data_IF_454024270514
#
_entry.id   IF_454024270514
#
_cell.length_a   1.000
_cell.length_b   1.000
_cell.length_c   1.000
_cell.angle_alpha   90.00
_cell.angle_beta   90.00
_cell.angle_gamma   90.00
#
_symmetry.space_group_name_H-M   'P 1'
#
loop_
_entity.id
_entity.type
_entity.pdbx_description
1 polymer ?
#
# COMPACT_ATOMS: atom_id res chain seq x y z
N UNK A 1 -13.60 18.51 -11.44
CA UNK A 1 -12.87 17.96 -10.13
C UNK A 1 -11.59 16.54 -10.88
N UNK A 2 -10.62 16.87 -10.04
CA UNK A 2 -9.67 15.71 -10.60
C UNK A 2 -9.92 14.74 -10.34
N UNK A 3 -9.44 13.20 -10.60
CA UNK A 3 -9.36 12.02 -10.48
C UNK A 3 -8.22 11.64 -9.52
N UNK A 4 -9.18 10.65 -8.40
CA UNK A 4 -8.50 10.21 -7.10
C UNK A 4 -7.35 9.47 -7.61
N UNK A 5 -6.20 9.43 -6.74
CA UNK A 5 -5.55 8.50 -6.77
C UNK A 5 -5.66 7.23 -5.47
N UNK A 6 -5.67 6.13 -5.52
CA UNK A 6 -5.52 5.28 -4.86
C UNK A 6 -4.44 4.16 -4.65
N UNK A 7 -4.15 4.39 -3.49
CA UNK A 7 -2.83 3.56 -3.07
C UNK A 7 -3.48 2.26 -2.37
N UNK A 8 -3.08 0.76 -2.82
CA UNK A 8 -2.90 -0.40 -1.88
C UNK A 8 -1.90 -0.90 -1.58
N UNK A 9 -1.57 -1.14 -0.47
CA UNK A 9 -0.66 -1.86 0.39
C UNK A 9 -1.17 -3.39 1.24
N UNK A 10 -0.39 -4.40 1.00
CA UNK A 10 -0.05 -5.62 1.85
C UNK A 10 1.12 -5.40 2.28
N UNK A 11 0.54 -5.80 3.97
CA UNK A 11 1.75 -5.96 4.71
C UNK A 11 1.44 -6.92 5.76
N UNK A 12 2.46 -7.45 6.52
CA UNK A 12 2.25 -7.75 7.58
C UNK A 12 2.12 -7.05 8.75
N UNK A 13 2.05 -6.89 10.21
CA UNK A 13 1.30 -6.54 11.56
C UNK A 13 2.49 -5.69 11.77
N UNK A 14 4.02 -6.24 11.50
CA UNK A 14 5.20 -5.28 11.58
C UNK A 14 5.36 -4.43 10.44
N UNK A 15 4.61 -4.34 9.48
CA UNK A 15 5.06 -3.67 8.47
C UNK A 15 6.13 -3.39 7.07
N UNK A 16 6.33 -5.40 6.97
CA UNK A 16 6.49 -5.63 6.07
C UNK A 16 5.83 -5.80 4.88
N UNK A 17 6.08 -6.05 3.36
CA UNK A 17 5.39 -6.16 2.35
C UNK A 17 5.66 -7.62 1.80
N UNK A 18 6.88 -7.90 2.14
CA UNK A 18 7.30 -9.14 2.17
C UNK A 18 8.05 -9.93 3.10
N UNK A 19 8.35 -11.16 2.82
CA UNK A 19 9.54 -12.01 3.51
C UNK A 19 10.21 -12.55 2.87
N UNK A 20 11.37 -13.07 2.86
CA UNK A 20 12.52 -13.69 2.14
C UNK A 20 11.87 -15.03 1.06
N UNK A 21 10.57 -15.91 2.19
CA UNK A 21 9.98 -17.09 1.35
C UNK A 21 8.47 -16.79 1.52
N UNK A 22 7.83 -15.63 1.45
CA UNK A 22 6.55 -15.00 1.71
C UNK A 22 5.81 -15.49 0.33
N UNK A 23 4.71 -16.30 0.54
CA UNK A 23 4.32 -16.44 -0.92
C UNK A 23 3.04 -14.97 -1.28
N UNK A 24 2.42 -14.83 -2.17
CA UNK A 24 1.62 -13.93 -2.17
C UNK A 24 0.34 -14.03 -1.15
N UNK A 25 0.18 -12.54 -1.11
CA UNK A 25 -0.95 -12.51 0.54
C UNK A 25 -0.28 -13.20 1.65
N UNK A 26 0.96 -13.10 1.86
CA UNK A 26 1.21 -14.24 2.36
C UNK A 26 0.76 -15.29 3.21
N UNK A 27 -0.06 -15.78 1.91
CA UNK A 27 -0.39 -17.29 2.27
C UNK A 27 -2.09 -17.44 2.92
N UNK A 28 -2.79 -15.93 2.88
CA UNK A 28 -4.19 -15.72 3.57
C UNK A 28 -5.01 -15.13 2.44
N UNK A 29 -4.69 -15.67 1.43
CA UNK A 29 -5.65 -15.52 0.03
C UNK A 29 -7.25 -16.33 0.53
N UNK A 30 -8.24 -15.72 0.79
CA UNK A 30 -9.49 -16.07 1.26
C UNK A 30 -10.91 -15.63 0.40
N UNK A 31 -11.99 -16.36 0.75
CA UNK A 31 -13.35 -16.02 -0.62
C UNK A 31 -13.59 -14.31 -0.27
N UNK A 32 -13.58 -13.93 0.74
CA UNK A 32 -14.02 -12.42 0.98
C UNK A 32 -12.73 -11.51 0.52
N UNK A 33 -11.40 -11.60 0.83
CA UNK A 33 -10.46 -10.97 0.02
C UNK A 33 -10.80 -11.14 -1.64
N UNK A 34 -10.64 -12.55 -2.04
CA UNK A 34 -11.06 -12.95 -3.57
C UNK A 34 -11.96 -11.92 -4.30
N UNK A 35 -13.11 -11.63 -3.32
CA UNK A 35 -14.37 -10.98 -3.77
C UNK A 35 -13.74 -9.65 -3.65
N UNK A 36 -13.00 -9.23 -2.96
CA UNK A 36 -12.81 -7.53 -2.71
C UNK A 36 -12.28 -7.48 -3.89
N UNK A 37 -10.97 -8.05 -4.38
CA UNK A 37 -10.11 -7.92 -5.44
C UNK A 37 -10.83 -8.17 -6.16
N UNK A 38 -12.04 -8.83 -6.50
CA UNK A 38 -12.56 -8.52 -8.07
C UNK A 38 -13.55 -7.52 -7.83
N UNK A 39 -14.15 -7.37 -7.05
CA UNK A 39 -15.06 -5.93 -6.90
C UNK A 39 -14.17 -4.40 -7.18
N UNK A 40 -13.06 -4.58 -6.87
CA UNK A 40 -12.35 -3.40 -6.61
C UNK A 40 -11.55 -3.32 -8.50
N UNK A 41 -11.57 -4.41 -9.05
CA UNK A 41 -10.58 -4.70 -10.55
C UNK A 41 -12.02 -4.84 -11.33
N UNK A 42 -12.98 -4.46 -11.08
CA UNK A 42 -14.30 -4.42 -11.99
C UNK A 42 -14.27 -2.96 -12.10
N UNK A 43 -14.17 -2.22 -11.30
CA UNK A 43 -14.11 -0.46 -11.51
C UNK A 43 -13.48 -0.05 -12.78
N UNK A 44 -13.76 1.27 -13.27
CA UNK A 44 -13.13 1.71 -14.31
C UNK A 44 -12.01 2.50 -13.90
N UNK A 45 -10.86 2.15 -14.59
CA UNK A 45 -9.49 2.62 -13.53
C UNK A 45 -8.08 2.90 -14.26
N UNK A 46 -7.09 3.45 -14.26
CA UNK A 46 -5.30 3.75 -14.78
C UNK A 46 -4.95 3.04 -13.78
N UNK A 47 -4.55 1.49 -14.52
CA UNK A 47 -3.49 0.97 -13.14
C UNK A 47 -2.36 1.62 -13.46
N UNK A 48 -1.43 2.02 -12.23
CA UNK A 48 -0.38 2.31 -11.97
C UNK A 48 0.85 1.43 -11.48
N UNK A 49 2.16 1.29 -11.79
CA UNK A 49 2.82 0.16 -11.54
C UNK A 49 3.80 0.73 -11.58
N UNK A 50 5.06 0.32 -10.69
CA UNK A 50 6.57 0.63 -10.85
C UNK A 50 7.18 -0.95 -11.16
N UNK A 51 8.11 -0.79 -12.36
CA UNK A 51 9.15 -1.38 -12.96
C UNK A 51 8.64 -3.08 -12.52
N UNK A 52 9.38 -3.40 -11.03
CA UNK A 52 9.12 -4.62 -10.34
C UNK A 52 8.08 -4.97 -10.43
N UNK A 53 6.74 -4.40 -9.41
CA UNK A 53 5.78 -5.07 -9.61
C UNK A 53 4.83 -5.22 -10.83
N UNK A 54 4.76 -4.55 -11.96
CA UNK A 54 4.89 -4.73 -13.58
C UNK A 54 5.47 -6.27 -14.23
N UNK A 55 7.11 -6.45 -13.63
CA UNK A 55 7.26 -7.59 -14.16
C UNK A 55 7.22 -9.23 -13.07
N UNK A 56 6.62 -8.71 -12.12
CA UNK A 56 6.11 -9.76 -10.66
C UNK A 56 4.71 -9.82 -11.66
N UNK A 57 3.85 -8.87 -12.18
CA UNK A 57 2.43 -9.49 -12.26
C UNK A 57 2.26 -9.92 -13.92
N UNK A 58 3.00 -9.45 -14.91
CA UNK A 58 2.91 -9.99 -15.87
C UNK A 58 4.13 -11.50 -16.31
N UNK A 59 4.99 -11.51 -15.53
CA UNK A 59 5.49 -13.06 -15.57
C UNK A 59 5.09 -14.08 -14.62
N UNK A 60 3.79 -14.29 -14.47
CA UNK A 60 3.35 -14.80 -13.66
C UNK A 60 3.19 -16.23 -14.44
N UNK A 61 3.28 -17.70 -14.25
CA UNK A 61 3.26 -18.49 -15.03
C UNK A 61 1.51 -18.82 -15.40
N UNK A 62 1.14 -19.06 -16.26
CA UNK A 62 0.08 -19.63 -16.36
C UNK A 62 -1.49 -20.19 -15.71
N UNK A 63 -0.58 -21.06 -14.85
CA UNK A 63 -1.30 -21.99 -13.63
C UNK A 63 -1.93 -21.10 -12.56
N UNK A 64 -1.17 -20.06 -12.26
CA UNK A 64 -1.22 -18.67 -11.58
C UNK A 64 -2.19 -17.39 -12.23
N UNK A 65 -2.25 -17.32 -12.98
CA UNK A 65 -2.87 -16.62 -14.18
C UNK A 65 -4.89 -16.90 -13.77
N UNK A 66 -5.37 -16.14 -12.79
CA UNK A 66 -7.08 -16.28 -12.06
C UNK A 66 -7.28 -15.46 -12.71
N UNK A 67 -8.89 -15.03 -12.54
CA UNK A 67 -9.35 -14.11 -13.14
C UNK A 67 -9.72 -12.97 -12.74
N UNK A 68 -8.66 -12.71 -11.58
CA UNK A 68 -8.10 -10.95 -11.14
C UNK A 68 -7.10 -10.69 -12.06
N UNK A 69 -5.93 -11.78 -12.60
CA UNK A 69 -5.06 -11.65 -13.64
C UNK A 69 -5.51 -11.15 -14.71
N UNK A 70 -6.65 -12.08 -15.10
CA UNK A 70 -7.28 -12.19 -16.85
C UNK A 70 -8.00 -10.21 -16.58
N UNK A 71 -8.61 -9.58 -15.55
CA UNK A 71 -9.30 -8.59 -15.38
C UNK A 71 -8.09 -7.46 -15.98
N UNK A 72 -7.05 -7.71 -14.82
CA UNK A 72 -6.32 -6.83 -14.33
C UNK A 72 -5.60 -6.64 -15.96
N UNK A 73 -5.23 -8.01 -17.08
CA UNK A 73 -5.22 -7.59 -18.45
C UNK A 73 -5.56 -6.66 -19.17
N UNK A 74 -6.51 -6.26 -19.20
CA UNK A 74 -8.25 -5.67 -20.18
C UNK A 74 -7.94 -4.29 -19.58
N UNK A 75 -7.53 -3.87 -18.14
CA UNK A 75 -7.35 -2.56 -17.46
C UNK A 75 -5.78 -1.91 -18.13
N UNK A 76 -6.23 -0.44 -18.56
CA UNK A 76 -5.11 0.29 -18.53
C UNK A 76 -4.17 0.40 -17.65
N UNK A 77 -3.00 0.50 -18.14
CA UNK A 77 -2.18 0.07 -17.47
C UNK A 77 -0.83 1.21 -18.12
N UNK A 78 -0.23 2.12 -16.88
CA UNK A 78 1.37 2.82 -16.92
C UNK A 78 2.01 2.57 -16.07
N UNK A 79 3.12 2.02 -16.41
CA UNK A 79 4.41 1.64 -16.05
C UNK A 79 5.87 2.75 -15.89
N UNK A 80 5.86 3.03 -14.53
CA UNK A 80 7.09 4.16 -14.71
C UNK A 80 8.48 3.38 -14.13
N UNK A 81 9.25 3.57 -15.08
CA UNK A 81 10.33 3.24 -15.94
C UNK A 81 11.34 3.98 -16.47
N UNK A 82 12.49 4.17 -16.28
CA UNK A 82 13.60 4.53 -16.91
C UNK A 82 14.31 3.16 -17.87
N UNK A 83 14.70 1.71 -17.03
CA UNK A 83 14.86 0.87 -18.02
C UNK A 83 14.27 0.17 -18.61
N UNK A 84 13.37 -0.21 -18.40
CA UNK A 84 11.98 -1.31 -19.00
C UNK A 84 11.96 -1.00 -21.10
N UNK A 85 11.82 -1.57 -21.53
CA UNK A 85 12.18 -1.19 -23.08
C UNK A 85 10.76 -1.77 -23.82
N UNK A 86 10.19 -2.31 -23.34
CA UNK A 86 9.04 -2.99 -23.90
C UNK A 86 7.90 -3.63 -22.99
N UNK A 87 6.74 -3.29 -22.71
CA UNK A 87 5.92 -3.69 -22.09
C UNK A 87 4.80 -4.50 -23.42
N UNK A 88 5.16 -6.09 -22.80
CA UNK A 88 4.54 -7.34 -23.41
C UNK A 88 3.27 -7.42 -22.98
N UNK A 89 2.92 -7.34 -21.53
CA UNK A 89 1.66 -7.05 -21.04
C UNK A 89 0.30 -6.22 -21.62
N UNK A 90 -0.90 -6.10 -22.41
CA UNK A 90 -1.53 -5.86 -23.00
C UNK A 90 -2.01 -4.41 -22.05
N UNK A 91 -2.61 -3.61 -22.74
CA UNK A 91 -3.13 -2.22 -22.58
C UNK A 91 -1.98 -1.78 -21.35
N UNK A 92 -0.50 -1.53 -21.92
CA UNK A 92 0.04 -1.11 -20.71
C UNK A 92 1.39 -0.05 -22.04
N UNK A 93 1.28 1.14 -21.00
CA UNK A 93 2.19 2.23 -21.71
C UNK A 93 3.10 2.59 -20.75
N UNK A 94 4.73 2.50 -21.09
CA UNK A 94 5.97 2.65 -20.57
C UNK A 94 5.84 4.29 -19.81
N UNK A 95 5.55 4.47 -18.70
CA UNK A 95 6.17 5.98 -18.72
C UNK A 95 7.64 6.36 -18.13
N UNK A 96 8.30 7.59 -18.63
CA UNK A 96 9.71 7.67 -18.53
C UNK A 96 9.83 9.06 -18.16
N UNK A 97 8.71 9.63 -17.55
CA UNK A 97 8.96 11.05 -17.00
C UNK A 97 8.90 11.04 -15.27
N UNK A 98 9.07 12.02 -14.87
CA UNK A 98 8.56 12.43 -13.53
C UNK A 98 7.93 11.85 -13.02
N UNK A 99 7.86 10.83 -12.12
CA UNK A 99 6.60 10.35 -11.31
C UNK A 99 5.48 11.41 -10.51
N UNK A 100 6.07 12.09 -9.80
CA UNK A 100 4.70 13.41 -8.86
C UNK A 100 4.71 14.29 -10.49
N UNK A 101 5.17 14.90 -11.22
CA UNK A 101 4.60 15.77 -12.16
C UNK A 101 3.49 14.84 -12.90
N UNK A 102 4.09 13.56 -13.83
CA UNK A 102 3.15 13.02 -14.27
C UNK A 102 1.75 12.43 -13.47
N UNK A 103 2.19 11.76 -12.41
CA UNK A 103 0.71 11.36 -11.84
C UNK A 103 -0.29 12.89 -11.19
N UNK A 104 0.38 14.65 -11.16
CA UNK A 104 -0.18 15.32 -11.17
C UNK A 104 -1.21 15.34 -12.50
N UNK A 105 -0.23 15.42 -13.50
CA UNK A 105 -0.90 15.78 -14.90
C UNK A 105 -2.28 14.80 -15.29
N UNK A 106 -1.89 13.25 -14.49
CA UNK A 106 -2.89 11.95 -15.06
C UNK A 106 -3.97 12.64 -13.85
N UNK A 107 -4.19 13.02 -12.48
CA UNK A 107 -5.08 13.58 -12.11
C UNK A 107 -6.23 14.26 -12.37
N UNK A 108 -5.61 15.57 -13.17
CA UNK A 108 -6.09 16.21 -14.02
C UNK A 108 -6.48 15.93 -14.82
N UNK A 109 -6.23 14.86 -16.05
CA UNK A 109 -6.60 14.65 -17.44
C UNK A 109 -7.23 13.41 -17.38
N UNK A 110 -7.48 12.36 -16.77
CA UNK A 110 -7.65 10.90 -16.93
C UNK A 110 -9.47 11.06 -15.81
N UNK A 111 -9.72 10.50 -16.92
CA UNK A 111 -11.34 10.39 -17.19
C UNK A 111 -12.15 9.63 -16.15
N UNK A 112 -10.84 8.85 -14.84
CA UNK A 112 -11.55 7.29 -14.33
C UNK A 112 -10.17 7.77 -13.31
N UNK A 113 -10.58 7.10 -12.20
CA UNK A 113 -9.40 6.91 -11.25
C UNK A 113 -8.29 6.16 -11.45
N UNK A 114 -7.35 6.73 -10.55
CA UNK A 114 -6.32 6.14 -10.45
C UNK A 114 -5.92 4.90 -9.01
N UNK A 115 -5.04 3.94 -9.48
CA UNK A 115 -4.51 3.23 -8.80
C UNK A 115 -3.73 2.13 -8.68
N UNK A 116 -2.62 2.01 -7.75
CA UNK A 116 -1.24 1.39 -7.84
C UNK A 116 -1.73 0.09 -6.74
N UNK A 117 -1.41 -0.91 -6.98
CA UNK A 117 -1.07 -1.94 -6.50
C UNK A 117 -0.06 -2.38 -6.25
N UNK A 118 0.54 -2.16 -4.97
CA UNK A 118 2.07 -2.65 -4.58
C UNK A 118 3.24 -1.20 -5.06
N UNK A 119 4.35 -1.59 -5.88
CA UNK A 119 5.04 -0.57 -5.91
C UNK A 119 5.60 0.48 -4.91
N UNK A 120 5.71 -0.05 -3.63
CA UNK A 120 6.55 0.33 -2.22
C UNK A 120 6.86 1.63 -2.49
N UNK A 121 8.21 2.22 -3.50
CA UNK A 121 8.54 3.33 -3.95
C UNK A 121 8.10 4.41 -4.62
N UNK A 122 6.74 3.77 -5.31
CA UNK A 122 5.61 4.91 -5.99
C UNK A 122 5.22 5.28 -4.83
N UNK A 123 4.44 4.13 -3.76
CA UNK A 123 3.43 4.40 -2.79
C UNK A 123 4.06 5.62 -1.93
N UNK A 124 5.53 5.53 -1.16
CA UNK A 124 6.00 5.74 -1.02
C UNK A 124 6.41 7.41 -1.38
N UNK A 125 6.34 8.11 -2.49
CA UNK A 125 7.12 8.98 -3.16
C UNK A 125 5.55 9.42 -3.28
N UNK A 126 4.50 9.22 -3.87
CA UNK A 126 3.16 9.53 -4.03
C UNK A 126 2.30 10.21 -2.71
N UNK A 127 2.75 9.42 -1.54
CA UNK A 127 2.00 9.83 -0.16
C UNK A 127 2.98 11.00 0.34
N UNK A 128 4.24 10.76 0.41
CA UNK A 128 5.01 12.48 0.43
C UNK A 128 4.88 13.08 -0.34
N UNK A 129 4.57 13.59 -1.64
CA UNK A 129 4.40 14.82 -2.52
C UNK A 129 2.92 14.77 -2.14
N UNK A 130 1.77 14.27 -1.56
CA UNK A 130 0.43 14.84 -1.30
C UNK A 130 -0.33 14.31 -2.11
N UNK A 131 -0.09 13.32 -2.72
CA UNK A 131 -0.78 12.92 -4.26
C UNK A 131 -1.48 11.86 -3.92
N UNK A 132 -1.61 11.16 -2.65
CA UNK A 132 -2.52 10.28 -2.51
C UNK A 132 -3.76 11.07 -1.57
N UNK A 133 -4.82 10.48 -2.41
CA UNK A 133 -6.56 11.03 -2.01
C UNK A 133 -6.51 9.42 -0.87
N UNK A 134 -6.52 8.11 -1.06
CA UNK A 134 -6.72 6.93 -0.43
C UNK A 134 -5.89 6.18 -0.42
N UNK A 135 -5.46 5.72 0.97
CA UNK A 135 -4.28 4.82 1.36
C UNK A 135 -5.53 3.70 2.19
N UNK A 136 -5.13 2.68 1.68
CA UNK A 136 -5.63 1.35 2.31
C UNK A 136 -4.34 0.28 2.10
N UNK A 137 -4.54 -0.10 3.67
CA UNK A 137 -3.55 -0.98 4.50
C UNK A 137 -4.26 -2.83 4.24
N UNK A 138 -4.01 -3.33 4.17
CA UNK A 138 -4.10 -4.89 4.32
C UNK A 138 -3.32 -5.37 5.35
N UNK A 139 -3.69 -5.53 5.91
CA UNK A 139 -2.42 -5.99 7.27
C UNK A 139 -3.11 -7.47 7.81
N UNK A 140 -1.86 -8.42 7.33
CA UNK A 140 -2.14 -9.59 7.31
C UNK A 140 -1.35 -10.52 8.92
N UNK A 141 -2.22 -11.38 9.49
CA UNK A 141 -2.71 -11.35 10.98
C UNK A 141 -0.92 -12.15 10.90
N UNK A 142 0.28 -11.84 10.75
CA UNK A 142 1.57 -12.35 11.17
C UNK A 142 2.63 -11.16 11.18
N UNK A 143 3.40 -11.62 11.89
CA UNK A 143 4.75 -11.13 12.45
C UNK A 143 6.09 -11.46 11.43
N UNK A 144 7.09 -10.78 10.22
CA UNK A 144 8.10 -11.26 9.62
C UNK A 144 8.80 -11.19 10.20
N UNK A 145 9.46 -10.36 10.72
CA UNK A 145 10.53 -10.11 11.71
C UNK A 145 11.84 -10.59 11.00
N UNK A 146 13.05 -10.85 11.21
CA UNK A 146 14.42 -10.78 10.72
C UNK A 146 14.22 -11.04 9.25
N UNK A 147 13.39 -11.93 8.93
CA UNK A 147 13.10 -12.25 7.47
C UNK A 147 12.25 -11.26 6.76
N UNK A 148 12.12 -10.43 7.00
CA UNK A 148 11.15 -9.18 6.34
C UNK A 148 11.83 -8.52 4.92
N UNK A 149 11.63 -8.65 4.12
CA UNK A 149 12.10 -7.53 2.85
C UNK A 149 10.59 -6.56 2.41
N UNK A 150 11.52 -5.04 2.37
CA UNK A 150 10.67 -4.63 1.08
C UNK A 150 10.03 -3.53 2.51
N UNK A 151 10.23 -3.31 3.50
CA UNK A 151 9.49 -2.67 4.73
C UNK A 151 8.75 -1.39 3.98
N UNK A 152 7.60 -1.13 4.36
CA UNK A 152 6.69 -0.30 3.80
C UNK A 152 6.99 1.17 4.14
N UNK A 153 7.01 1.15 5.54
CA UNK A 153 7.17 2.56 6.43
C UNK A 153 8.84 3.25 6.57
N UNK A 154 9.66 2.54 5.82
CA UNK A 154 11.17 2.82 5.84
C UNK A 154 11.04 4.12 4.69
N UNK A 155 11.54 5.47 5.79
CA UNK A 155 12.07 6.11 5.06
C UNK A 155 11.02 7.33 4.39
N UNK A 156 9.83 6.99 4.71
CA UNK A 156 8.29 7.73 4.54
C UNK A 156 8.50 8.93 5.52
N UNK A 157 8.15 10.11 5.33
CA UNK A 157 7.96 11.55 5.87
C UNK A 157 6.54 11.34 6.94
N UNK A 158 6.51 11.85 8.27
CA UNK A 158 5.63 11.89 9.16
C UNK A 158 4.00 12.49 8.41
N UNK A 159 3.25 11.72 8.13
CA UNK A 159 2.21 12.03 7.56
C UNK A 159 0.97 11.76 8.56
N UNK A 160 -0.47 12.65 8.82
CA UNK A 160 -1.48 12.61 9.56
C UNK A 160 -2.27 12.02 8.50
N UNK A 161 -3.27 10.82 9.08
CA UNK A 161 -4.22 10.11 8.28
C UNK A 161 -6.15 10.44 9.13
N UNK A 162 -6.75 10.87 8.45
CA UNK A 162 -8.21 10.20 8.95
C UNK A 162 -7.86 8.85 8.38
N UNK A 163 -9.41 8.19 9.47
CA UNK A 163 -10.03 7.13 9.21
C UNK A 163 -11.37 7.00 8.58
N UNK A 164 -10.97 6.38 7.25
CA UNK A 164 -12.61 6.59 6.23
C UNK A 164 -13.30 5.76 6.09
N UNK A 165 -12.88 4.70 6.28
CA UNK A 165 -13.46 2.75 6.58
C UNK A 165 -12.20 1.86 7.33
N UNK A 166 -12.53 0.39 7.84
CA UNK A 166 -12.16 -0.26 8.18
C UNK A 166 -12.97 -1.75 8.28
N UNK A 167 -12.60 -2.81 7.85
CA UNK A 167 -13.59 -3.92 7.69
C UNK A 167 -12.35 -5.27 8.17
N UNK A 168 -12.92 -6.31 8.39
CA UNK A 168 -12.40 -7.21 8.66
C UNK A 168 -12.68 -8.58 7.18
N UNK A 169 -11.65 -9.10 6.62
CA UNK A 169 -11.84 -9.88 5.75
C UNK A 169 -11.29 -11.71 6.25
N UNK A 170 -12.04 -12.66 5.89
CA UNK A 170 -11.90 -13.69 6.03
C UNK A 170 -12.05 -14.13 7.67
N UNK A 171 -12.58 -13.27 8.72
CA UNK A 171 -12.31 -13.11 9.77
C UNK A 171 -11.07 -13.15 10.36
N UNK A 172 -10.08 -12.03 9.33
CA UNK A 172 -8.12 -12.01 10.04
C UNK A 172 -7.69 -11.40 8.96
N UNK A 173 -7.86 -10.84 7.77
CA UNK A 173 -7.29 -9.61 7.00
C UNK A 173 -7.99 -8.39 7.70
N UNK A 174 -7.29 -7.32 8.30
CA UNK A 174 -7.36 -5.94 8.55
C UNK A 174 -7.47 -5.72 7.05
N UNK A 175 -8.92 -4.64 6.39
CA UNK A 175 -8.15 -3.84 5.54
C UNK A 175 -8.91 -2.71 6.09
N UNK A 176 -7.83 -1.51 5.96
CA UNK A 176 -8.58 0.09 6.50
C UNK A 176 -8.28 1.11 5.66
N UNK A 177 -8.56 2.00 5.65
CA UNK A 177 -8.54 2.97 4.07
C UNK A 177 -8.30 4.32 5.07
N UNK A 178 -7.58 4.99 4.98
CA UNK A 178 -7.23 6.60 5.18
C UNK A 178 -7.39 7.38 4.07
N UNK A 179 -7.59 8.19 4.55
CA UNK A 179 -7.36 9.82 3.71
C UNK A 179 -6.23 10.45 4.26
N UNK A 180 -4.91 10.86 3.52
CA UNK A 180 -3.87 11.38 3.88
C UNK A 180 -4.39 12.99 4.23
N UNK A 181 -3.67 14.02 5.31
CA UNK A 181 -4.23 14.84 5.68
C UNK A 181 -3.83 16.03 5.67
N UNK A 182 -2.02 15.49 5.89
CA UNK A 182 -1.00 16.37 5.47
C UNK A 182 0.36 16.10 6.53
N UNK A 183 0.78 16.66 6.85
CA UNK A 183 2.34 16.55 7.91
C UNK A 183 1.72 17.10 9.24
N UNK A 184 0.94 17.59 9.65
CA UNK A 184 0.36 18.22 11.29
C UNK A 184 -0.16 17.12 11.77
N UNK A 185 0.69 16.16 12.16
CA UNK A 185 0.20 15.23 13.28
C UNK A 185 -0.54 16.03 14.16
N UNK A 186 -2.06 15.53 14.79
CA UNK A 186 -2.59 15.82 15.74
C UNK A 186 -1.71 15.85 17.42
N UNK A 187 -2.05 16.81 18.08
CA UNK A 187 -1.07 16.58 19.34
C UNK A 187 -2.37 16.95 20.24
N UNK A 188 -1.77 15.74 21.55
CA UNK A 188 -2.89 15.81 22.24
C UNK A 188 -2.78 16.85 22.93
N UNK A 189 -3.94 17.59 23.37
CA UNK A 189 -4.11 18.83 24.63
C UNK A 189 -3.77 18.24 26.12
N UNK A 190 -3.89 16.77 25.92
CA UNK A 190 -3.42 16.32 27.59
C UNK A 190 -1.77 16.57 27.88
N UNK A 191 -1.86 17.47 28.80
CA UNK A 191 -0.63 17.23 29.77
C UNK A 191 0.12 16.05 29.40
N UNK A 192 1.67 16.37 28.99
CA UNK A 192 2.11 15.48 29.08
C UNK A 192 2.13 14.11 30.34
N UNK A 193 2.11 12.94 30.26
CA UNK A 193 2.14 12.42 31.55
C UNK A 193 3.74 12.46 32.28
N UNK A 194 3.96 13.13 33.66
CA UNK A 194 5.11 13.36 33.56
C UNK A 194 5.66 11.52 33.57
N UNK A 195 6.11 11.58 32.82
CA UNK A 195 7.00 10.27 33.41
C UNK A 195 7.95 10.63 34.56
N UNK A 196 7.55 10.19 35.91
CA UNK A 196 8.07 10.06 37.12
C UNK A 196 9.58 9.88 36.87
N UNK A 197 10.10 10.81 37.98
CA UNK A 197 11.34 10.85 38.14
C UNK A 197 12.23 9.87 38.56
N UNK A 198 13.19 9.33 37.72
CA UNK A 198 13.37 7.94 38.07
C UNK A 198 13.96 8.02 39.46
N UNK A 199 14.10 8.53 40.22
CA UNK A 199 14.85 9.01 41.56
C UNK A 199 13.99 8.39 42.86
N UNK A 200 12.57 7.86 42.02
CA UNK A 200 12.16 7.38 43.15
C UNK A 200 11.73 6.35 43.16
N UNK A 201 12.54 5.29 43.15
CA UNK A 201 13.00 3.64 43.32
C UNK A 201 12.94 3.15 45.13
N UNK A 202 12.03 3.88 45.35
CA UNK A 202 11.81 3.78 46.90
C UNK A 202 11.62 1.66 46.81
N UNK A 203 12.71 1.12 47.40
CA UNK A 203 12.42 -0.23 47.68
C UNK A 203 11.63 -1.07 48.26
N UNK A 204 10.81 -2.18 48.00
CA UNK A 204 10.31 -2.82 48.04
C UNK A 204 10.96 -3.58 48.53
N UNK A 205 11.21 -3.53 50.19
CA UNK A 205 11.69 -4.87 50.48
C UNK A 205 10.09 -5.95 51.05
N UNK A 206 10.88 -6.62 50.06
CA UNK A 206 10.59 -8.03 50.51
C UNK A 206 10.37 -8.81 51.59
N UNK A 207 9.37 -8.76 52.43
CA UNK A 207 9.77 -9.28 54.01
C UNK A 207 9.25 -11.33 53.60
N UNK A 208 9.80 -11.71 54.39
CA UNK A 208 10.11 -13.53 54.61
C UNK A 208 8.77 -13.36 55.25
#
# INVERSE_FOLDING_TARGET
MGSTLTVDIFISVDGWASGATSPGYFGYLGPELEEWIKTELAAPQLVVLGRRTYEALAGLPDEARDESWRRMTELDKVVFSSTLEQAAWPNTQICRQELVAEIRRMKTDSGVPLRTMGSLSLARQLTGAGLVDRLRLMTFPLIVGDSGREPFFANMASAALELVDHRTLDGRVLLVEYRPTGSDIPRSLARPLALGDPASSRQIRLGL
#
